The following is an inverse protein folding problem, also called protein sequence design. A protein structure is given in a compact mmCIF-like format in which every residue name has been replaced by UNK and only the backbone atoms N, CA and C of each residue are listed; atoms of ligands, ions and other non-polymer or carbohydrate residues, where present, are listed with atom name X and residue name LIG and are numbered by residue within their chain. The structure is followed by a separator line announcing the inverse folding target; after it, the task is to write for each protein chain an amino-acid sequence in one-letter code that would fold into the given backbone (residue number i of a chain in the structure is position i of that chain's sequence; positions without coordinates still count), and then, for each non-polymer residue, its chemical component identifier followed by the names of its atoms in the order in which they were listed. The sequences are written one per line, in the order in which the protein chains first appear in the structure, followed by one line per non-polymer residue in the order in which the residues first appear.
data_IF_188459671820
#
_entry.id   IF_188459671820
#
_cell.length_a   1.000
_cell.length_b   1.000
_cell.length_c   1.000
_cell.angle_alpha   90.00
_cell.angle_beta   90.00
_cell.angle_gamma   90.00
#
_symmetry.space_group_name_H-M   'P 1'
#
loop_
_entity.id
_entity.type
_entity.pdbx_description
1 polymer ?
#
# COMPACT_ATOMS: atom_id res chain seq x y z
N UNK A 1 -16.60 -5.12 -18.95
CA UNK A 1 -15.33 -3.92 -18.99
C UNK A 1 -13.99 -4.51 -18.46
N UNK A 2 -13.14 -3.39 -18.44
CA UNK A 2 -11.44 -4.16 -19.06
C UNK A 2 -10.36 -3.18 -17.29
N UNK A 3 -10.23 -3.70 -16.69
CA UNK A 3 -9.25 -3.81 -15.25
C UNK A 3 -7.85 -4.32 -15.58
N UNK A 4 -7.01 -3.19 -14.98
CA UNK A 4 -5.48 -4.24 -15.16
C UNK A 4 -4.54 -3.35 -13.86
N UNK A 5 -3.62 -4.27 -13.73
CA UNK A 5 -2.48 -3.57 -12.61
C UNK A 5 -1.41 -3.46 -13.61
N UNK A 6 -1.07 -2.55 -13.31
CA UNK A 6 0.42 -1.87 -14.17
C UNK A 6 1.48 -1.96 -12.90
N UNK A 7 2.93 -2.46 -13.77
CA UNK A 7 3.81 -2.37 -13.18
C UNK A 7 5.15 -3.08 -13.87
N UNK A 8 6.22 -3.24 -13.40
CA UNK A 8 7.42 -3.62 -13.55
C UNK A 8 8.69 -3.65 -12.99
N UNK A 9 8.66 -5.50 -12.24
CA UNK A 9 7.77 -6.26 -12.71
C UNK A 9 6.57 -6.45 -12.36
N UNK A 10 5.57 -7.48 -12.80
CA UNK A 10 4.21 -7.41 -12.65
C UNK A 10 3.90 -8.72 -12.02
N UNK A 11 4.41 -9.81 -12.69
CA UNK A 11 4.05 -11.24 -12.61
C UNK A 11 3.24 -11.78 -11.62
N UNK A 12 3.67 -11.02 -9.94
CA UNK A 12 3.75 -11.68 -9.11
C UNK A 12 2.45 -11.18 -8.45
N UNK A 13 1.72 -9.95 -8.51
CA UNK A 13 0.95 -9.93 -8.23
C UNK A 13 -0.25 -10.75 -8.03
N UNK A 14 -1.12 -10.26 -6.98
CA UNK A 14 -2.21 -10.91 -6.20
C UNK A 14 -3.50 -10.14 -6.81
N UNK A 15 -3.16 -8.53 -7.09
CA UNK A 15 -4.77 -8.19 -7.24
C UNK A 15 -5.47 -8.91 -8.38
N UNK A 16 -5.42 -9.63 -9.71
CA UNK A 16 -6.37 -10.12 -10.05
C UNK A 16 -6.89 -11.10 -9.32
N UNK A 17 -6.52 -11.96 -8.80
CA UNK A 17 -7.21 -12.91 -8.23
C UNK A 17 -8.44 -12.06 -7.00
N UNK A 18 -7.97 -10.76 -6.21
CA UNK A 18 -8.83 -10.03 -5.64
C UNK A 18 -9.89 -9.39 -6.30
N UNK A 19 -9.76 -8.76 -7.21
CA UNK A 19 -10.44 -7.96 -8.01
C UNK A 19 -11.83 -8.83 -8.79
N UNK A 20 -11.10 -10.19 -9.40
CA UNK A 20 -12.03 -11.11 -9.82
C UNK A 20 -13.11 -11.95 -9.02
N UNK A 21 -12.78 -12.20 -7.67
CA UNK A 21 -13.13 -12.67 -7.33
C UNK A 21 -14.40 -11.59 -6.62
N UNK A 22 -14.05 -10.54 -6.45
CA UNK A 22 -14.56 -9.53 -6.41
C UNK A 22 -16.37 -9.21 -7.32
N UNK A 23 -15.86 -8.91 -8.80
CA UNK A 23 -16.29 -8.88 -10.09
C UNK A 23 -17.42 -10.20 -10.00
N UNK A 24 -17.00 -11.17 -9.90
CA UNK A 24 -17.61 -12.74 -9.92
C UNK A 24 -18.48 -12.47 -8.62
N UNK A 25 -18.53 -12.38 -7.46
CA UNK A 25 -19.79 -11.89 -6.41
C UNK A 25 -20.38 -11.00 -6.63
N UNK A 26 -20.31 -9.91 -7.40
CA UNK A 26 -21.55 -8.93 -7.84
C UNK A 26 -22.08 -8.66 -8.97
N UNK A 27 -21.68 -9.97 -9.61
CA UNK A 27 -21.93 -10.41 -10.99
C UNK A 27 -21.94 -9.00 -12.14
N UNK A 28 -20.42 -8.78 -12.24
CA UNK A 28 -20.24 -7.35 -12.91
C UNK A 28 -19.33 -8.26 -14.01
N UNK A 29 -19.68 -7.67 -15.04
CA UNK A 29 -19.00 -8.33 -16.68
C UNK A 29 -17.69 -7.76 -16.63
N UNK A 30 -16.49 -8.07 -16.14
CA UNK A 30 -15.08 -7.75 -16.12
C UNK A 30 -13.66 -8.20 -16.18
N UNK A 31 -12.71 -8.23 -16.73
CA UNK A 31 -11.67 -8.82 -16.25
C UNK A 31 -11.09 -7.87 -15.84
N UNK A 32 -9.60 -8.71 -15.25
CA UNK A 32 -8.69 -8.00 -14.21
C UNK A 32 -7.32 -8.50 -15.30
N UNK A 33 -6.39 -7.83 -15.29
CA UNK A 33 -5.22 -8.43 -16.21
C UNK A 33 -4.24 -7.71 -15.37
N UNK A 34 -2.72 -8.46 -15.51
CA UNK A 34 -1.42 -8.23 -15.49
C UNK A 34 -1.04 -7.51 -16.54
N UNK A 35 -0.21 -6.26 -16.57
CA UNK A 35 0.17 -5.46 -17.93
C UNK A 35 1.40 -4.70 -17.08
N UNK A 36 2.43 -5.59 -17.80
CA UNK A 36 4.15 -5.02 -17.62
C UNK A 36 4.42 -3.72 -18.73
N UNK A 37 4.33 -2.81 -18.33
CA UNK A 37 5.33 -1.64 -18.93
C UNK A 37 6.38 -1.09 -18.19
N UNK A 38 7.74 -1.19 -19.19
CA UNK A 38 8.75 -0.60 -18.68
C UNK A 38 8.54 0.78 -18.15
N UNK A 39 9.60 1.06 -17.33
CA UNK A 39 9.74 2.28 -16.76
C UNK A 39 10.23 3.53 -17.73
N UNK A 40 9.21 4.76 -17.85
CA UNK A 40 9.61 5.37 -18.86
C UNK A 40 8.48 5.44 -19.72
N UNK A 41 7.24 4.46 -19.93
CA UNK A 41 6.83 4.07 -20.52
C UNK A 41 5.24 4.12 -20.27
N UNK A 42 5.15 5.25 -19.42
CA UNK A 42 3.78 5.49 -18.78
C UNK A 42 2.80 6.37 -19.35
N UNK A 43 3.22 6.92 -20.46
CA UNK A 43 2.63 7.83 -21.35
C UNK A 43 1.62 6.41 -22.49
N UNK A 44 2.37 5.37 -22.51
CA UNK A 44 1.56 4.17 -22.96
C UNK A 44 0.12 3.65 -22.69
N UNK A 45 0.30 3.66 -21.27
CA UNK A 45 -0.94 3.31 -20.31
C UNK A 45 -2.05 4.71 -20.56
N UNK A 46 -1.94 5.44 -20.57
CA UNK A 46 -2.80 7.00 -20.35
C UNK A 46 -3.29 7.09 -21.45
N UNK A 47 -3.02 6.67 -22.81
CA UNK A 47 -3.54 6.60 -24.48
C UNK A 47 -4.41 5.60 -24.41
N UNK A 48 -3.92 4.24 -23.51
CA UNK A 48 -5.17 3.14 -23.76
C UNK A 48 -6.54 3.52 -22.48
N UNK A 49 -6.26 4.70 -21.33
CA UNK A 49 -7.03 4.76 -20.72
C UNK A 49 -7.97 6.02 -21.48
N UNK A 50 -7.49 6.97 -22.16
CA UNK A 50 -7.97 7.56 -22.88
C UNK A 50 -9.00 7.12 -23.97
N UNK A 51 -8.60 6.29 -24.28
CA UNK A 51 -9.28 5.49 -25.34
C UNK A 51 -10.27 4.59 -25.07
N UNK A 52 -10.13 4.27 -24.00
CA UNK A 52 -11.42 3.52 -23.34
C UNK A 52 -10.68 1.84 -23.31
N UNK A 53 -9.28 1.51 -23.91
CA UNK A 53 -9.25 -0.18 -23.72
C UNK A 53 -9.00 -0.22 -22.62
N UNK A 54 -8.91 0.68 -21.70
CA UNK A 54 -8.91 0.41 -19.78
C UNK A 54 -9.66 1.20 -19.44
N UNK A 55 -10.97 0.49 -18.60
CA UNK A 55 -11.95 1.53 -17.59
C UNK A 55 -11.13 1.71 -16.46
N UNK A 56 -10.15 1.24 -15.83
CA UNK A 56 -9.43 1.31 -14.60
C UNK A 56 -8.30 0.95 -14.70
N UNK A 57 -7.28 1.09 -13.67
CA UNK A 57 -6.21 0.31 -13.35
C UNK A 57 -5.53 0.59 -11.90
N UNK A 58 -5.32 -0.68 -11.47
CA UNK A 58 -4.12 0.14 -10.32
C UNK A 58 -2.81 0.00 -10.97
N UNK A 59 -2.08 0.70 -10.12
CA UNK A 59 -0.82 1.01 -10.80
C UNK A 59 0.39 0.68 -9.61
N UNK A 60 1.40 0.05 -9.93
CA UNK A 60 2.57 -0.46 -8.62
C UNK A 60 4.00 0.31 -9.07
N UNK A 61 4.99 -0.13 -8.47
CA UNK A 61 6.06 0.15 -8.40
C UNK A 61 6.61 -0.14 -10.14
N UNK A 62 7.54 0.48 -11.10
CA UNK A 62 7.94 2.03 -10.54
C UNK A 62 7.18 3.11 -11.22
N UNK A 63 5.43 2.55 -11.37
CA UNK A 63 5.01 3.58 -11.80
C UNK A 63 4.09 4.82 -11.13
N UNK A 64 4.04 4.76 -10.52
CA UNK A 64 3.26 5.52 -9.20
C UNK A 64 2.96 7.18 -9.08
N UNK A 65 4.13 7.99 -9.08
CA UNK A 65 5.34 8.83 -9.71
C UNK A 65 4.81 9.51 -11.00
N UNK A 66 4.82 8.87 -12.06
CA UNK A 66 4.54 8.79 -13.78
C UNK A 66 2.96 8.96 -13.46
N UNK A 67 2.30 8.07 -12.72
CA UNK A 67 0.94 7.84 -13.00
C UNK A 67 0.16 9.27 -12.12
N UNK A 68 0.54 9.78 -10.62
CA UNK A 68 0.33 10.94 -10.21
C UNK A 68 0.68 12.09 -11.16
N UNK A 69 1.75 12.36 -11.87
CA UNK A 69 2.10 13.45 -12.74
C UNK A 69 1.00 13.26 -14.21
N UNK A 70 0.66 12.13 -14.39
CA UNK A 70 -0.60 12.10 -15.78
C UNK A 70 -2.08 12.00 -15.60
N UNK A 71 -2.69 12.00 -14.79
CA UNK A 71 -3.50 12.13 -14.01
C UNK A 71 -4.36 13.51 -14.15
N UNK A 72 -5.55 13.62 -14.23
CA UNK A 72 -5.99 15.35 -14.25
C UNK A 72 -6.59 15.96 -13.28
N UNK A 73 -7.53 14.71 -12.21
CA UNK A 73 -7.70 15.04 -10.67
C UNK A 73 -6.91 14.17 -10.27
N UNK A 74 -6.79 14.29 -8.50
CA UNK A 74 -6.25 13.34 -7.41
C UNK A 74 -6.83 13.51 -6.62
N UNK A 75 -7.00 12.66 -5.75
CA UNK A 75 -7.37 12.99 -4.27
C UNK A 75 -6.46 13.33 -3.54
N UNK A 76 -7.33 13.66 -2.10
CA UNK A 76 -6.09 14.34 -1.06
C UNK A 76 -4.97 13.15 -0.69
N UNK A 77 -5.89 12.07 -0.57
CA UNK A 77 -4.53 10.76 -0.23
C UNK A 77 -2.97 11.22 -1.81
N UNK A 78 -3.90 10.94 -2.86
CA UNK A 78 -2.97 10.96 -4.18
C UNK A 78 -1.57 12.39 -3.76
N UNK A 79 -2.28 13.37 -4.28
CA UNK A 79 -1.73 14.67 -3.92
C UNK A 79 -0.91 14.94 -2.65
N UNK A 80 -1.23 14.12 -1.19
CA UNK A 80 -0.40 14.37 -0.21
C UNK A 80 0.76 13.64 -0.39
N UNK A 81 0.54 12.10 -1.02
CA UNK A 81 1.58 11.38 -1.52
C UNK A 81 2.72 11.33 -2.34
N UNK A 82 2.39 12.15 -3.37
CA UNK A 82 2.69 12.57 -4.32
C UNK A 82 2.94 11.06 -5.62
N UNK A 83 1.57 10.35 -5.07
CA UNK A 83 2.05 8.71 -5.88
C UNK A 83 -0.04 8.76 -6.13
N UNK A 84 -0.16 8.09 -7.19
CA UNK A 84 -1.37 7.29 -7.86
C UNK A 84 -0.98 5.72 -7.86
N UNK A 85 -1.69 4.90 -7.07
CA UNK A 85 -1.96 3.20 -7.26
C UNK A 85 -3.29 3.47 -7.48
N UNK A 86 -4.20 3.78 -8.24
CA UNK A 86 -5.73 3.21 -8.70
C UNK A 86 -6.24 4.82 -9.57
N UNK A 87 -6.46 4.15 -10.67
CA UNK A 87 -6.91 5.42 -11.55
C UNK A 87 -8.18 5.00 -12.22
N UNK A 88 -9.47 5.98 -12.34
CA UNK A 88 -10.80 5.82 -12.76
C UNK A 88 -10.84 6.60 -14.09
N UNK A 89 -11.51 6.75 -15.20
CA UNK A 89 -11.98 7.39 -16.08
C UNK A 89 -13.05 7.47 -15.55
N UNK A 90 -13.50 9.01 -15.87
CA UNK A 90 -15.04 9.51 -16.13
C UNK A 90 -14.91 10.58 -17.02
N UNK A 91 -16.31 10.31 -17.61
CA UNK A 91 -16.24 11.78 -18.75
C UNK A 91 -15.15 12.18 -19.35
N UNK A 92 -13.66 11.13 -19.97
CA UNK A 92 -13.05 11.33 -20.26
C UNK A 92 -11.73 11.62 -19.46
N UNK A 93 -12.33 12.32 -18.27
CA UNK A 93 -11.40 12.85 -17.46
C UNK A 93 -10.32 11.43 -16.44
N UNK A 94 -9.49 11.70 -16.13
CA UNK A 94 -8.64 10.47 -15.53
C UNK A 94 -7.95 11.07 -14.12
N UNK A 95 -9.44 10.03 -13.22
CA UNK A 95 -8.85 10.68 -11.83
C UNK A 95 -8.23 9.30 -10.77
N UNK A 96 -6.98 10.13 -10.25
CA UNK A 96 -6.19 8.97 -9.53
C UNK A 96 -6.10 9.12 -7.82
N UNK A 97 -5.85 8.63 -7.48
CA UNK A 97 -6.27 8.40 -6.40
C UNK A 97 -5.01 7.34 -5.50
N UNK A 98 -4.39 7.39 -4.06
CA UNK A 98 -3.78 6.62 -3.52
C UNK A 98 -4.50 5.85 -2.54
N UNK A 99 -4.63 4.20 -2.63
CA UNK A 99 -5.27 3.37 -2.21
C UNK A 99 -4.98 2.60 -1.03
N UNK A 100 -3.11 2.99 -1.10
CA UNK A 100 -2.42 2.40 -0.30
C UNK A 100 -2.78 2.99 0.95
N UNK A 101 -2.78 3.97 1.46
CA UNK A 101 -3.05 4.76 2.52
C UNK A 101 -4.04 3.76 3.49
N UNK A 102 -5.32 3.17 2.55
CA UNK A 102 -6.69 2.95 3.03
C UNK A 102 -5.62 1.37 3.48
N UNK A 103 -4.85 0.87 2.78
CA UNK A 103 -4.67 -0.73 2.56
C UNK A 103 -3.63 -0.67 4.03
N UNK A 104 -2.94 0.63 4.34
CA UNK A 104 -2.19 0.47 5.58
C UNK A 104 -3.48 0.84 6.94
N UNK A 105 -3.99 1.56 6.94
CA UNK A 105 -5.38 1.63 7.96
C UNK A 105 -5.95 0.75 7.83
N UNK A 106 -6.22 0.07 6.95
CA UNK A 106 -7.13 -1.56 6.91
C UNK A 106 -6.33 -2.41 8.07
N UNK A 107 -5.18 -2.84 7.58
CA UNK A 107 -4.10 -3.57 8.26
C UNK A 107 -3.55 -3.32 9.67
N UNK A 108 -3.62 -1.94 10.20
CA UNK A 108 -3.41 -1.87 11.36
C UNK A 108 -4.88 -1.56 12.26
N UNK A 109 -5.89 -1.76 11.49
CA UNK A 109 -7.06 -2.07 12.12
C UNK A 109 -7.04 -3.63 12.51
N UNK A 110 -6.96 -4.50 11.82
CA UNK A 110 -6.55 -6.02 11.11
C UNK A 110 -5.55 -6.13 13.16
N UNK A 111 -4.90 -5.72 12.73
CA UNK A 111 -3.68 -5.88 14.21
C UNK A 111 -4.42 -5.52 15.32
N UNK A 112 -5.46 -5.06 15.88
CA UNK A 112 -5.78 -4.97 17.08
C UNK A 112 -5.42 -4.38 18.02
N UNK A 113 -4.59 -3.23 17.78
CA UNK A 113 -3.56 -2.48 18.73
C UNK A 113 -4.67 -1.33 18.90
N UNK A 114 -3.87 -0.78 20.49
CA UNK A 114 -4.48 0.21 20.81
C UNK A 114 -4.63 1.49 19.57
N UNK A 115 -5.64 2.02 19.36
CA UNK A 115 -5.53 3.31 18.47
C UNK A 115 -4.71 4.53 19.03
N UNK A 116 -4.55 4.40 20.38
CA UNK A 116 -3.72 5.86 20.69
C UNK A 116 -2.06 5.75 20.89
N UNK A 117 -1.52 4.19 20.48
CA UNK A 117 -0.66 3.74 20.52
C UNK A 117 0.80 4.59 19.31
N UNK A 118 1.99 5.10 19.74
CA UNK A 118 2.61 5.44 19.11
C UNK A 118 2.84 4.94 17.57
N UNK A 119 3.43 5.35 16.59
CA UNK A 119 3.54 4.81 15.40
C UNK A 119 5.47 4.74 15.35
N UNK A 120 6.07 3.91 14.74
CA UNK A 120 6.94 3.46 14.06
C UNK A 120 7.05 3.13 12.87
N UNK A 121 7.65 4.02 11.82
CA UNK A 121 7.36 4.24 10.74
C UNK A 121 9.40 3.47 10.39
N UNK A 122 9.50 2.31 9.72
CA UNK A 122 10.27 2.14 9.06
C UNK A 122 10.37 2.33 7.36
N UNK A 123 11.38 3.29 7.08
CA UNK A 123 11.50 3.61 5.83
C UNK A 123 11.10 4.87 5.08
N UNK A 124 11.42 5.47 4.19
CA UNK A 124 10.96 6.53 3.64
C UNK A 124 10.73 6.79 2.39
N UNK A 125 10.57 5.63 1.63
CA UNK A 125 9.60 5.34 0.19
C UNK A 125 7.74 5.48 0.41
N UNK A 126 7.31 5.14 -0.91
CA UNK A 126 6.08 5.56 -1.76
C UNK A 126 5.15 5.03 0.06
N UNK A 127 5.46 3.07 0.31
CA UNK A 127 4.75 3.03 1.19
C UNK A 127 5.23 3.50 2.34
N UNK A 128 6.26 3.91 2.73
CA UNK A 128 6.57 4.89 4.22
C UNK A 128 5.56 6.18 4.26
N UNK A 129 5.58 6.64 2.93
CA UNK A 129 4.41 8.07 2.82
C UNK A 129 3.30 7.67 3.04
N UNK A 130 2.95 6.63 2.44
CA UNK A 130 1.16 5.98 2.76
C UNK A 130 0.97 5.76 4.35
N UNK A 131 1.83 5.14 4.77
CA UNK A 131 1.81 4.86 6.29
C UNK A 131 2.04 5.60 7.15
N UNK A 132 2.72 7.31 7.01
CA UNK A 132 2.65 7.92 7.63
C UNK A 132 1.39 9.26 7.37
N UNK A 133 0.95 9.10 6.49
CA UNK A 133 -0.39 10.01 6.25
C UNK A 133 -2.16 8.71 6.63
N UNK A 134 -1.71 7.93 6.76
CA UNK A 134 -2.21 6.73 7.31
C UNK A 134 -2.64 6.86 8.76
N UNK A 135 -1.53 6.80 9.28
CA UNK A 135 -1.25 7.17 10.99
C UNK A 135 -1.44 9.03 11.11
N UNK A 136 -1.50 9.88 10.35
CA UNK A 136 -1.44 11.36 10.92
C UNK A 136 -2.23 12.01 12.10
N UNK A 137 -3.35 10.98 12.90
CA UNK A 137 -4.02 10.73 14.03
C UNK A 137 -3.01 10.73 15.42
N UNK A 138 -1.65 10.65 14.78
CA UNK A 138 -0.95 9.53 16.00
C UNK A 138 0.50 9.98 16.25
N UNK A 139 1.13 9.56 17.30
CA UNK A 139 2.37 10.81 17.34
C UNK A 139 3.31 9.50 16.54
N UNK A 140 3.76 9.73 15.64
CA UNK A 140 4.47 9.29 14.60
C UNK A 140 6.33 9.35 14.43
N UNK A 141 6.59 8.34 14.65
CA UNK A 141 8.16 8.66 14.30
C UNK A 141 8.74 7.71 12.53
N UNK A 142 9.69 8.50 12.40
CA UNK A 142 9.88 7.94 11.17
C UNK A 142 11.67 7.58 11.40
N UNK A 143 12.17 6.37 10.79
CA UNK A 143 13.51 5.13 11.00
C UNK A 143 13.72 5.10 9.77
N UNK A 144 14.96 5.57 8.99
CA UNK A 144 15.12 5.60 7.57
C UNK A 144 16.92 5.51 7.58
N UNK A 145 17.69 4.85 6.79
CA UNK A 145 18.94 4.82 6.42
C UNK A 145 19.25 5.80 5.93
N UNK A 146 18.58 7.45 5.12
CA UNK A 146 18.77 8.54 4.71
C UNK A 146 18.00 9.22 5.61
N UNK A 147 18.68 10.00 6.22
CA UNK A 147 17.85 10.91 7.42
C UNK A 147 17.00 12.04 6.17
N UNK A 148 17.95 12.74 5.45
CA UNK A 148 17.63 13.15 4.42
C UNK A 148 15.85 13.67 3.92
N UNK A 149 15.99 12.02 3.37
CA UNK A 149 14.66 11.47 2.37
C UNK A 149 13.51 11.40 3.87
N UNK A 150 13.73 11.60 4.84
CA UNK A 150 13.01 11.68 6.12
C UNK A 150 11.71 12.71 5.81
N UNK A 151 12.71 13.47 5.97
CA UNK A 151 12.39 15.38 5.84
C UNK A 151 11.47 15.47 5.30
N UNK A 152 12.65 15.31 3.79
CA UNK A 152 11.72 15.69 2.40
C UNK A 152 10.20 15.06 2.74
N UNK A 153 9.75 13.71 2.96
CA UNK A 153 8.74 13.26 2.93
C UNK A 153 7.79 14.08 4.20
N UNK A 154 8.37 13.99 5.00
CA UNK A 154 7.93 14.81 6.36
C UNK A 154 6.74 16.09 5.63
N UNK A 155 7.50 16.81 5.42
CA UNK A 155 7.35 18.30 4.65
C UNK A 155 6.35 17.60 3.62
N UNK A 156 6.71 16.71 2.73
CA UNK A 156 5.67 16.77 1.75
C UNK A 156 4.50 16.12 2.12
N UNK A 157 4.04 14.95 3.09
CA UNK A 157 3.18 14.73 3.57
C UNK A 157 2.59 15.37 4.25
N UNK A 158 3.00 16.17 4.93
CA UNK A 158 2.47 17.49 5.27
C UNK A 158 1.71 17.14 6.89
N UNK A 159 2.73 16.43 7.46
CA UNK A 159 2.17 15.77 8.65
C UNK A 159 2.96 15.92 10.15
N UNK A 160 3.10 16.06 11.18
CA UNK A 160 3.77 16.24 12.39
C UNK A 160 4.26 14.80 12.66
N UNK A 161 5.88 14.76 12.49
CA UNK A 161 6.57 13.32 13.20
C UNK A 161 7.82 13.75 13.74
N UNK A 162 8.29 12.97 14.33
CA UNK A 162 9.52 12.84 14.50
C UNK A 162 10.27 11.77 14.15
N UNK A 163 11.93 12.24 13.63
CA UNK A 163 12.79 11.43 13.52
C UNK A 163 13.56 10.55 14.27
N UNK A 164 13.93 9.51 13.97
CA UNK A 164 14.79 8.37 14.86
C UNK A 164 16.00 8.18 13.87
N UNK A 165 16.99 7.38 14.77
CA UNK A 165 17.93 6.69 13.85
C UNK A 165 17.57 5.53 13.49
N UNK A 166 18.33 5.33 12.34
CA UNK A 166 18.45 3.77 11.74
C UNK A 166 18.62 2.52 12.83
N UNK A 167 17.64 1.71 13.17
CA UNK A 167 17.74 0.52 14.33
C UNK A 167 17.19 1.31 15.85
N UNK A 168 17.02 2.23 16.11
CA UNK A 168 16.68 2.84 17.38
C UNK A 168 14.92 2.24 17.80
N UNK A 169 14.62 1.86 18.21
CA UNK A 169 13.23 1.25 18.60
C UNK A 169 12.54 2.63 19.51
N UNK A 170 11.44 2.77 19.75
CA UNK A 170 10.75 3.65 20.07
C UNK A 170 9.11 2.15 21.24
N UNK A 171 9.70 1.96 22.37
CA UNK A 171 8.88 1.51 23.16
C UNK A 171 7.73 1.41 23.24
N UNK A 172 6.96 0.83 22.79
CA UNK A 172 5.15 0.68 22.96
C UNK A 172 4.93 0.64 21.44
N UNK A 173 5.37 1.76 20.50
CA UNK A 173 5.25 1.61 19.16
C UNK A 173 4.61 0.66 18.54
N UNK A 174 3.63 0.66 17.65
CA UNK A 174 3.16 0.18 16.67
C UNK A 174 4.28 0.18 15.11
N UNK A 175 5.11 -0.88 15.06
CA UNK A 175 6.13 -0.64 14.03
C UNK A 175 5.24 -0.90 12.28
N UNK A 176 5.23 0.38 12.20
CA UNK A 176 4.99 -0.22 10.40
C UNK A 176 6.55 -0.38 9.35
N UNK A 177 6.34 -1.52 9.06
CA UNK A 177 7.81 -2.34 8.33
C UNK A 177 7.49 -1.30 6.72
N UNK A 178 7.63 -0.49 6.41
CA UNK A 178 7.76 -0.15 4.66
C UNK A 178 9.16 0.10 4.08
N UNK A 179 9.73 -0.65 4.58
CA UNK A 179 11.10 -1.53 3.91
C UNK A 179 10.71 -2.46 2.88
N UNK A 180 12.14 -2.76 1.85
CA UNK A 180 11.71 -4.26 1.71
C UNK A 180 12.76 -4.98 2.79
N UNK A 181 12.99 -4.78 3.50
CA UNK A 181 14.38 -5.76 4.43
C UNK A 181 12.53 -7.20 4.67
N UNK A 182 13.09 -8.09 4.74
CA UNK A 182 12.06 -9.16 5.11
C UNK A 182 11.92 -9.72 3.49
N UNK A 183 12.00 -9.62 2.83
CA UNK A 183 11.42 -10.00 0.99
C UNK A 183 12.72 -11.13 0.56
N UNK A 184 13.49 -11.03 0.93
CA UNK A 184 14.83 -11.75 0.70
C UNK A 184 15.35 -12.79 2.04
N UNK A 185 14.84 -12.75 3.05
CA UNK A 185 14.90 -12.82 4.88
C UNK A 185 15.62 -12.20 5.47
N UNK A 186 15.93 -10.69 4.78
CA UNK A 186 16.90 -10.12 5.74
C UNK A 186 16.02 -9.73 6.85
N UNK A 187 16.78 -9.41 8.20
CA UNK A 187 16.14 -8.99 9.25
C UNK A 187 16.15 -7.41 9.46
N UNK A 188 15.33 -7.14 11.05
CA UNK A 188 15.47 -5.58 10.95
C UNK A 188 16.52 -5.15 12.06
N UNK A 189 16.89 -4.36 12.49
CA UNK A 189 17.72 -4.17 13.71
C UNK A 189 17.36 -4.78 15.09
N UNK A 190 17.98 -5.19 15.97
CA UNK A 190 17.27 -5.86 17.12
C UNK A 190 16.60 -4.98 18.19
N UNK A 191 15.61 -5.91 18.67
CA UNK A 191 15.25 -4.91 19.56
C UNK A 191 13.85 -4.04 19.51
N UNK A 192 13.92 -3.94 17.54
CA UNK A 192 12.77 -3.25 17.04
C UNK A 192 11.83 -4.11 17.58
N UNK A 193 11.31 -5.05 17.12
CA UNK A 193 9.87 -6.38 17.57
C UNK A 193 9.92 -6.52 18.93
N UNK A 194 10.82 -6.87 19.72
CA UNK A 194 11.10 -7.12 21.02
C UNK A 194 10.49 -6.29 22.44
N UNK A 195 10.32 -4.68 21.40
CA UNK A 195 9.77 -3.46 22.30
C UNK A 195 8.44 -2.65 21.19
N UNK A 196 8.28 -3.35 20.25
CA UNK A 196 6.89 -3.20 19.83
C UNK A 196 5.54 -3.58 20.39
N UNK A 197 4.45 -2.96 20.21
CA UNK A 197 2.89 -3.25 20.86
C UNK A 197 2.21 -3.77 19.88
N UNK A 198 2.52 -3.94 18.28
CA UNK A 198 2.32 -4.78 17.51
C UNK A 198 3.21 -4.49 16.40
N UNK A 199 3.18 -5.33 15.30
CA UNK A 199 4.05 -5.25 14.06
C UNK A 199 2.91 -5.60 12.77
N UNK A 200 3.09 -4.53 12.26
CA UNK A 200 2.43 -4.45 10.89
C UNK A 200 3.82 -4.99 9.80
N UNK A 201 3.78 -5.98 8.68
CA UNK A 201 4.84 -5.41 7.48
C UNK A 201 4.39 -5.44 6.31
N UNK A 202 4.69 -4.56 5.17
CA UNK A 202 4.02 -3.98 4.27
C UNK A 202 5.02 -5.54 3.47
N UNK A 203 5.32 -6.02 3.43
CA UNK A 203 5.93 -7.36 2.74
C UNK A 203 5.23 -8.52 2.91
N UNK A 204 4.82 -9.00 1.52
CA UNK A 204 4.12 -10.33 1.68
C UNK A 204 5.01 -11.79 1.02
N UNK A 205 4.36 -12.90 1.60
CA UNK A 205 5.10 -13.83 0.88
C UNK A 205 5.77 -15.14 2.07
N UNK A 206 6.77 -15.31 1.99
CA UNK A 206 7.71 -16.27 2.67
C UNK A 206 7.69 -15.61 3.96
N UNK A 207 7.46 -16.17 5.40
CA UNK A 207 7.69 -15.43 6.47
C UNK A 207 9.20 -14.74 7.08
N UNK A 208 9.36 -13.69 7.10
CA UNK A 208 10.43 -12.41 6.92
C UNK A 208 10.99 -13.21 8.37
N UNK A 209 11.82 -13.05 8.81
CA UNK A 209 12.57 -12.98 9.85
C UNK A 209 12.27 -12.25 11.35
N UNK A 210 11.45 -10.73 10.79
CA UNK A 210 10.69 -10.17 12.00
C UNK A 210 9.66 -10.56 12.37
N UNK A 211 8.59 -10.88 11.64
CA UNK A 211 7.21 -11.58 11.57
C UNK A 211 7.30 -13.29 12.56
N UNK A 212 8.26 -14.05 12.34
CA UNK A 212 8.71 -15.15 13.31
C UNK A 212 8.93 -14.47 14.71
N UNK A 213 9.94 -13.26 14.65
CA UNK A 213 10.60 -13.16 15.97
C UNK A 213 8.93 -12.31 16.72
N UNK A 214 8.41 -11.47 16.22
CA UNK A 214 7.12 -11.33 16.42
C UNK A 214 5.76 -12.02 17.20
N UNK A 215 6.31 -13.09 16.54
CA UNK A 215 5.14 -14.12 16.79
C UNK A 215 5.63 -15.56 18.01
N UNK A 216 6.86 -15.00 18.30
CA UNK A 216 7.89 -15.51 19.31
C UNK A 216 7.91 -15.14 20.44
N UNK A 217 7.89 -13.85 20.52
CA UNK A 217 8.02 -12.80 21.27
C UNK A 217 6.38 -11.97 21.58
N UNK A 218 5.15 -12.71 21.32
CA UNK A 218 3.38 -12.76 21.55
C UNK A 218 3.41 -11.12 21.13
N UNK A 219 4.09 -10.64 20.01
CA UNK A 219 3.62 -9.52 19.62
C UNK A 219 2.61 -9.31 18.62
N UNK A 220 1.35 -8.82 18.44
CA UNK A 220 0.48 -8.79 17.20
C UNK A 220 1.23 -8.44 15.61
N UNK A 221 0.85 -9.26 15.09
CA UNK A 221 1.81 -9.40 13.48
C UNK A 221 0.37 -9.22 12.25
N UNK A 222 0.48 -7.92 11.50
CA UNK A 222 -0.04 -8.63 10.50
C UNK A 222 0.76 -7.64 9.29
N UNK A 223 0.45 -8.48 7.95
CA UNK A 223 1.41 -8.85 6.67
C UNK A 223 0.86 -8.26 5.33
N UNK A 224 1.63 -8.20 4.79
CA UNK A 224 1.48 -7.31 3.33
C UNK A 224 0.20 -7.57 2.34
N UNK A 225 -0.69 -9.16 2.89
CA UNK A 225 -1.28 -9.71 2.02
C UNK A 225 -2.48 -8.88 2.87
N UNK A 226 -3.14 -8.00 4.25
CA UNK A 226 -3.90 -7.61 4.75
C UNK A 226 -3.89 -6.13 4.39
N UNK A 227 -2.78 -5.50 4.05
CA UNK A 227 -2.74 -4.53 3.30
C UNK A 227 -2.96 -4.04 2.09
N UNK A 228 -2.57 -4.88 0.89
CA UNK A 228 -2.72 -5.65 -0.35
C UNK A 228 -4.78 -5.78 -0.25
N UNK A 229 -5.10 -6.13 0.69
CA UNK A 229 -6.58 -6.59 0.62
C UNK A 229 -7.21 -5.12 0.66
N UNK A 230 -6.60 -4.44 1.77
CA UNK A 230 -7.57 -2.83 2.05
C UNK A 230 -7.44 -2.57 0.99
N UNK A 231 -6.67 -2.00 0.40
CA UNK A 231 -6.44 -1.02 -0.88
C UNK A 231 -7.19 -1.60 -2.11
N UNK A 232 -7.48 -2.86 -2.26
CA UNK A 232 -7.81 -3.24 -3.11
C UNK A 232 -9.61 -3.04 -2.86
N UNK A 233 -9.86 -3.16 -1.66
CA UNK A 233 -11.32 -3.07 -1.11
C UNK A 233 -11.80 -1.52 -1.97
N UNK A 234 -10.89 -0.36 -1.28
CA UNK A 234 -10.47 0.63 -1.59
C UNK A 234 -10.73 1.44 -3.33
N UNK A 235 -9.62 0.16 -4.04
CA UNK A 235 -9.89 0.27 -5.42
C UNK A 235 -11.04 0.07 -5.59
N UNK A 236 -11.66 -1.10 -5.74
CA UNK A 236 -13.08 -1.87 -6.04
C UNK A 236 -13.84 -0.93 -5.82
N UNK A 237 -14.05 -0.30 -4.49
CA UNK A 237 -15.09 0.98 -4.77
C UNK A 237 -14.69 2.14 -5.59
N UNK A 238 -13.81 2.75 -5.89
CA UNK A 238 -13.48 3.47 -6.98
C UNK A 238 -13.47 3.21 -8.23
N UNK A 239 -13.68 1.77 -8.29
CA UNK A 239 -13.58 1.27 -9.77
C UNK A 239 -15.15 1.05 -10.05
N UNK A 240 -15.41 0.87 -9.19
CA UNK A 240 -17.64 0.20 -9.77
C UNK A 240 -18.94 0.89 -9.02
N UNK A 241 -17.86 1.83 -7.75
CA UNK A 241 -19.19 2.29 -7.60
C UNK A 241 -19.65 1.53 -6.51
N UNK A 242 -19.50 0.19 -6.35
CA UNK A 242 -20.51 -0.80 -5.55
C UNK A 242 -19.23 -0.73 -4.22
N UNK A 243 -20.16 -1.50 -3.14
CA UNK A 243 -19.46 -1.94 -1.56
C UNK A 243 -18.91 -3.26 -2.04
N UNK A 244 -17.49 -3.64 -1.76
CA UNK A 244 -16.59 -4.51 -1.90
C UNK A 244 -17.57 -5.80 -1.37
N UNK A 245 -17.17 -7.11 -1.90
CA UNK A 245 -17.21 -7.64 -0.79
C UNK A 245 -16.44 -8.46 -0.73
N UNK A 246 -15.76 -8.14 0.60
CA UNK A 246 -14.56 -8.09 1.65
C UNK A 246 -14.23 -9.66 1.69
N UNK A 247 -15.42 -10.55 1.90
CA UNK A 247 -15.35 -11.80 2.29
C UNK A 247 -14.85 -13.15 1.27
N UNK A 248 -15.42 -12.56 0.05
CA UNK A 248 -15.33 -13.26 -1.37
C UNK A 248 -13.64 -12.92 -1.68
N UNK A 249 -13.31 -11.73 -1.40
CA UNK A 249 -12.08 -10.80 -1.71
C UNK A 249 -10.89 -11.37 -1.20
N UNK A 250 -11.42 -11.72 0.76
CA UNK A 250 -10.71 -12.55 1.47
C UNK A 250 -10.14 -13.88 0.86
N UNK A 251 -11.10 -14.41 0.91
CA UNK A 251 -10.94 -15.97 0.59
C UNK A 251 -10.40 -15.93 -0.62
N UNK A 252 -10.63 -15.52 -1.79
CA UNK A 252 -9.71 -15.42 -3.26
C UNK A 252 -7.78 -14.85 -2.89
N UNK A 253 -7.87 -14.50 -1.74
CA UNK A 253 -6.50 -14.32 -1.49
C UNK A 253 -6.09 -15.54 -0.53
N UNK A 254 -6.24 -15.92 -0.11
CA UNK A 254 -6.18 -16.86 1.56
C UNK A 254 -5.88 -18.18 0.27
N UNK A 255 -6.99 -18.51 -0.62
CA UNK A 255 -6.66 -19.49 -1.23
C UNK A 255 -5.55 -19.95 -1.99
N UNK A 256 -4.31 -19.11 -1.94
CA UNK A 256 -3.12 -18.57 -2.26
C UNK A 256 -1.82 -18.62 -1.70
#
# INVERSE_FOLDING_TARGET
MRYAVIGDPIAHSLSPLIHTAGFATLDIDAVYDRIRVPAGRFDEVVVRLRNGDLTGINVTMPHKHAAYLSVDRRTVPAERTAAVNTIVVSDGILHGDNTDVAGIQFGLEELGVPTDAPILVLGAGGAAGAALLACADRPVSVSARRREAVGQMVQRIDVEAGSVPWGVPVPGAVVVNATPLGMHGEDLPDGIIERAAGYLDTTYGHAAPARLRAAECGIPVTDGRSVLLGQAIAAFRRFTGREAPVAAMRAALDAR
#
